data_IF_397073417457
#
_entry.id   IF_397073417457
#
_cell.length_a   1.000
_cell.length_b   1.000
_cell.length_c   1.000
_cell.angle_alpha   90.00
_cell.angle_beta   90.00
_cell.angle_gamma   90.00
#
_symmetry.space_group_name_H-M   'P 1'
#
loop_
_entity.id
_entity.type
_entity.pdbx_description
1 polymer ?
#
# COMPACT_ATOMS: atom_id res chain seq x y z
N UNK A 1 -1.10 -16.76 -4.09
CA UNK A 1 -0.69 -16.13 -5.02
C UNK A 1 0.70 -15.62 -5.31
N UNK A 2 1.27 -15.57 -6.62
CA UNK A 2 2.60 -15.39 -6.92
C UNK A 2 2.76 -13.85 -7.17
N UNK A 3 3.87 -12.80 -6.85
CA UNK A 3 3.87 -11.87 -6.99
C UNK A 3 3.92 -11.27 -8.04
N UNK A 4 4.07 -11.90 -8.77
CA UNK A 4 3.92 -11.94 -10.37
C UNK A 4 2.62 -11.59 -10.90
N UNK A 5 1.89 -12.37 -10.54
CA UNK A 5 0.46 -12.11 -10.81
C UNK A 5 -0.10 -10.75 -10.31
N UNK A 6 0.10 -10.62 -9.46
CA UNK A 6 -0.07 -9.64 -8.39
C UNK A 6 0.49 -8.16 -9.23
N UNK A 7 1.45 -8.13 -9.51
CA UNK A 7 2.11 -6.91 -10.42
C UNK A 7 1.71 -6.68 -11.85
N UNK A 8 1.45 -8.12 -12.50
CA UNK A 8 0.76 -8.08 -13.70
C UNK A 8 -0.71 -7.53 -14.01
N UNK A 9 -1.32 -7.96 -12.91
CA UNK A 9 -2.80 -7.19 -12.56
C UNK A 9 -2.96 -5.96 -12.70
N UNK A 10 -2.22 -5.08 -11.32
CA UNK A 10 -2.07 -3.90 -10.98
C UNK A 10 -1.51 -3.13 -12.17
N UNK A 11 -0.54 -3.71 -12.96
CA UNK A 11 -0.29 -2.79 -14.14
C UNK A 11 -1.35 -2.80 -15.20
N UNK A 12 -1.79 -4.10 -15.85
CA UNK A 12 -2.96 -4.85 -16.69
C UNK A 12 -4.44 -3.79 -16.20
N UNK A 13 -4.77 -3.30 -14.85
CA UNK A 13 -5.73 -2.37 -14.59
C UNK A 13 -5.30 -0.87 -14.95
N UNK A 14 -4.22 -0.61 -14.69
CA UNK A 14 -3.82 1.03 -14.41
C UNK A 14 -3.52 1.42 -15.98
N UNK A 15 -2.24 0.46 -16.55
CA UNK A 15 -2.61 1.11 -18.13
C UNK A 15 -3.41 0.31 -19.19
N UNK A 16 -3.95 -0.84 -18.75
CA UNK A 16 -4.82 -1.25 -20.11
C UNK A 16 -6.10 -1.10 -19.83
N UNK A 17 -6.76 -0.91 -18.53
CA UNK A 17 -8.21 -1.10 -18.36
C UNK A 17 -8.73 -2.66 -17.99
N UNK A 18 -7.98 -3.03 -17.34
CA UNK A 18 -7.72 -4.45 -16.75
C UNK A 18 -7.99 -5.65 -18.19
N UNK A 19 -7.23 -5.20 -19.26
CA UNK A 19 -7.17 -6.39 -19.97
C UNK A 19 -5.56 -6.92 -20.20
N UNK A 20 -5.57 -7.95 -20.34
CA UNK A 20 -4.38 -8.80 -19.44
C UNK A 20 -3.58 -8.79 -20.89
N UNK A 21 -2.78 -7.76 -21.18
CA UNK A 21 -2.02 -7.40 -22.23
C UNK A 21 -0.57 -7.44 -20.93
N UNK A 22 -0.31 -7.32 -19.95
CA UNK A 22 1.05 -8.17 -19.19
C UNK A 22 0.94 -9.04 -18.65
N UNK A 23 1.65 -10.32 -18.96
CA UNK A 23 1.60 -11.67 -18.24
C UNK A 23 2.71 -12.20 -17.19
N UNK A 24 2.06 -12.59 -15.96
CA UNK A 24 2.73 -13.17 -15.18
C UNK A 24 4.01 -13.76 -15.58
N UNK A 25 4.12 -14.57 -16.50
CA UNK A 25 5.08 -15.92 -16.59
C UNK A 25 6.09 -14.91 -17.02
N UNK A 26 6.07 -13.85 -18.41
CA UNK A 26 6.82 -13.11 -18.71
C UNK A 26 7.93 -12.10 -17.94
N UNK A 27 7.32 -11.46 -16.50
CA UNK A 27 7.65 -10.53 -15.59
C UNK A 27 8.80 -11.25 -15.00
N UNK A 28 9.92 -11.46 -15.08
CA UNK A 28 11.41 -11.14 -13.65
C UNK A 28 11.54 -10.59 -13.35
N UNK A 29 12.16 -11.22 -11.81
CA UNK A 29 12.89 -10.24 -10.99
C UNK A 29 14.22 -9.43 -10.91
N UNK A 30 13.79 -8.28 -11.68
CA UNK A 30 15.45 -7.78 -11.54
C UNK A 30 16.10 -7.40 -10.36
N UNK A 31 17.38 -7.71 -10.26
CA UNK A 31 18.26 -7.95 -8.89
C UNK A 31 18.24 -6.37 -8.41
N UNK A 32 17.28 -5.79 -7.68
CA UNK A 32 17.97 -4.56 -6.77
C UNK A 32 19.29 -4.05 -6.11
N UNK A 33 20.03 -5.23 -6.05
CA UNK A 33 21.14 -4.73 -4.67
C UNK A 33 22.21 -3.76 -5.78
N UNK A 34 22.76 -3.96 -6.83
CA UNK A 34 23.36 -3.01 -7.97
C UNK A 34 22.23 -1.97 -8.62
N UNK A 35 22.83 -0.96 -7.87
CA UNK A 35 22.10 0.18 -8.08
C UNK A 35 23.57 1.16 -8.49
N UNK A 36 24.23 0.85 -9.85
CA UNK A 36 25.38 1.52 -10.01
C UNK A 36 24.94 3.36 -10.09
N UNK A 37 25.38 4.31 -9.45
CA UNK A 37 25.18 5.58 -9.41
C UNK A 37 26.50 5.82 -10.57
N UNK A 38 26.27 6.38 -11.65
CA UNK A 38 26.86 7.76 -12.54
C UNK A 38 27.91 8.78 -11.95
N UNK A 39 27.36 8.88 -10.50
CA UNK A 39 28.16 10.21 -10.38
C UNK A 39 28.58 10.37 -8.83
N UNK A 40 29.62 9.41 -8.69
CA UNK A 40 30.81 9.62 -6.83
C UNK A 40 29.63 8.82 -5.72
N UNK A 41 30.76 8.91 -4.62
CA UNK A 41 30.20 7.80 -3.50
C UNK A 41 29.05 8.54 -2.45
N UNK A 42 29.32 9.89 -2.12
CA UNK A 42 28.25 9.88 -1.40
C UNK A 42 26.50 9.88 -1.87
N UNK A 43 26.29 9.77 -3.15
CA UNK A 43 25.03 9.67 -3.41
C UNK A 43 24.58 8.44 -3.31
N UNK A 44 25.82 7.38 -3.58
CA UNK A 44 25.44 5.85 -3.31
C UNK A 44 24.60 5.83 -1.54
N UNK A 45 25.15 6.33 -0.55
CA UNK A 45 24.37 6.52 0.60
C UNK A 45 22.91 7.08 0.92
N UNK A 46 23.14 8.02 0.31
CA UNK A 46 21.21 8.75 -0.39
C UNK A 46 20.46 8.02 -0.38
N UNK A 47 20.86 7.66 -1.88
CA UNK A 47 20.06 6.11 -2.21
C UNK A 47 20.14 4.66 -1.61
N UNK A 48 20.91 4.31 -1.02
CA UNK A 48 20.58 3.51 0.58
C UNK A 48 19.52 3.28 1.14
N UNK A 49 19.72 4.71 1.77
CA UNK A 49 18.60 5.00 2.69
C UNK A 49 17.18 5.08 2.36
N UNK A 50 17.20 6.01 1.28
CA UNK A 50 16.12 5.71 0.16
C UNK A 50 15.21 4.45 0.25
N UNK A 51 16.44 3.23 -0.18
CA UNK A 51 15.93 1.96 -0.22
C UNK A 51 15.23 1.29 0.98
N UNK A 52 15.59 1.94 2.08
CA UNK A 52 15.63 0.94 3.40
C UNK A 52 13.92 1.60 3.99
N UNK A 53 13.21 2.21 3.05
CA UNK A 53 12.16 3.05 3.36
C UNK A 53 11.06 2.30 2.29
N UNK A 54 11.34 1.37 1.03
CA UNK A 54 10.40 1.44 -0.06
C UNK A 54 10.38 -0.22 -0.27
N UNK A 55 9.44 -0.86 0.05
CA UNK A 55 9.51 -2.29 -0.91
C UNK A 55 9.06 -1.79 -2.13
N UNK A 56 10.37 -1.67 -2.75
CA UNK A 56 10.35 -1.88 -4.27
C UNK A 56 10.44 -2.73 -5.30
N UNK A 57 9.19 -3.51 -5.52
CA UNK A 57 8.97 -4.54 -6.35
C UNK A 57 9.30 -3.99 -7.46
N UNK A 58 10.88 -4.07 -8.16
CA UNK A 58 10.85 -4.05 -9.07
C UNK A 58 11.14 -4.98 -9.85
N UNK A 59 10.00 -5.41 -10.99
CA UNK A 59 10.05 -6.39 -12.04
C UNK A 59 9.93 -6.15 -13.06
N UNK A 60 11.19 -6.76 -14.12
CA UNK A 60 11.14 -6.70 -15.26
C UNK A 60 10.44 -7.92 -15.98
N UNK A 61 9.98 -8.16 -17.15
CA UNK A 61 10.24 -7.75 -18.49
C UNK A 61 9.27 -8.50 -18.79
N UNK A 62 8.47 -8.27 -20.00
CA UNK A 62 8.64 -9.05 -21.68
C UNK A 62 9.13 -7.79 -21.89
N UNK A 63 10.19 -8.56 -23.05
CA UNK A 63 10.57 -7.12 -23.86
C UNK A 63 10.71 -6.02 -24.24
N UNK A 64 9.25 -4.87 -23.59
CA UNK A 64 8.76 -4.36 -23.80
C UNK A 64 8.58 -2.76 -23.10
N UNK A 65 8.67 -3.30 -21.70
CA UNK A 65 8.97 -2.31 -20.34
C UNK A 65 9.62 -2.72 -19.31
N UNK A 66 10.71 -1.98 -18.54
CA UNK A 66 10.45 -2.05 -17.32
C UNK A 66 9.74 -1.51 -15.84
N UNK A 67 8.93 -2.66 -15.66
CA UNK A 67 8.00 -2.19 -14.14
C UNK A 67 8.46 -2.26 -13.00
N UNK A 68 8.18 -1.06 -12.11
CA UNK A 68 8.31 -0.76 -10.62
C UNK A 68 7.18 -0.37 -9.99
N UNK A 69 6.42 -1.48 -8.86
CA UNK A 69 5.60 -1.05 -8.11
C UNK A 69 6.60 -0.31 -7.07
N UNK A 70 5.73 0.79 -6.15
CA UNK A 70 6.06 1.46 -5.00
C UNK A 70 4.93 1.32 -3.94
N UNK A 71 5.17 0.06 -3.39
CA UNK A 71 4.18 0.76 -2.31
C UNK A 71 4.43 1.37 -0.92
N UNK A 72 3.61 2.18 -0.59
CA UNK A 72 3.75 3.06 0.49
C UNK A 72 3.93 2.51 1.58
N UNK A 73 4.58 2.27 2.62
CA UNK A 73 4.95 1.36 3.81
C UNK A 73 4.44 2.04 4.44
N UNK A 74 3.97 3.43 4.90
CA UNK A 74 2.91 3.84 6.07
C UNK A 74 1.81 4.75 5.79
N UNK A 75 0.84 3.37 5.41
CA UNK A 75 -0.61 3.54 5.22
C UNK A 75 -0.94 4.65 5.88
N UNK A 76 -0.93 5.61 7.24
CA UNK A 76 -1.66 6.58 7.38
C UNK A 76 -1.26 7.79 7.13
N UNK A 77 -0.13 7.89 6.05
CA UNK A 77 0.36 9.42 5.73
C UNK A 77 0.72 9.34 4.52
N UNK A 78 0.44 10.52 3.95
CA UNK A 78 0.64 10.87 2.34
C UNK A 78 2.53 11.32 2.38
N UNK A 79 2.91 10.56 1.41
CA UNK A 79 4.38 11.33 1.39
C UNK A 79 4.71 12.27 0.24
N UNK A 80 4.53 14.13 0.69
CA UNK A 80 4.44 14.93 -0.07
C UNK A 80 5.43 15.06 -1.16
N UNK A 81 6.72 14.22 -0.92
CA UNK A 81 8.10 14.67 -1.70
C UNK A 81 8.13 12.88 -2.74
N UNK A 82 6.42 12.51 -3.09
CA UNK A 82 6.25 11.35 -3.76
C UNK A 82 6.60 11.88 -5.35
N UNK A 83 6.74 12.72 -5.97
CA UNK A 83 7.21 12.75 -7.47
C UNK A 83 8.60 12.94 -7.61
N UNK A 84 9.60 13.67 -6.13
CA UNK A 84 10.88 13.56 -6.59
C UNK A 84 11.40 12.09 -6.48
N UNK A 85 10.52 11.58 -5.27
CA UNK A 85 10.79 10.28 -5.24
C UNK A 85 11.34 9.37 -6.15
N UNK A 86 9.54 9.26 -6.88
CA UNK A 86 9.68 8.25 -8.33
C UNK A 86 10.24 8.83 -9.26
N UNK A 87 11.09 10.00 -9.45
CA UNK A 87 11.49 10.77 -10.44
C UNK A 87 13.16 10.14 -10.56
N UNK A 88 13.38 10.10 -9.19
CA UNK A 88 15.04 9.62 -8.82
C UNK A 88 15.03 8.11 -9.13
N UNK A 89 13.64 7.42 -8.87
CA UNK A 89 14.13 5.89 -9.25
C UNK A 89 13.97 5.37 -10.67
N UNK A 90 13.10 6.50 -11.20
CA UNK A 90 12.96 5.82 -12.73
C UNK A 90 14.56 6.50 -13.22
N UNK A 91 14.52 7.97 -12.85
CA UNK A 91 16.20 8.26 -13.50
C UNK A 91 17.39 7.06 -13.10
N UNK A 92 17.33 6.28 -11.89
CA UNK A 92 18.11 5.57 -11.65
C UNK A 92 18.28 4.26 -12.63
N UNK A 93 16.91 3.73 -12.68
CA UNK A 93 16.48 2.36 -13.37
C UNK A 93 17.08 2.68 -14.99
N UNK A 94 16.83 3.99 -15.87
CA UNK A 94 17.23 4.33 -17.04
C UNK A 94 19.18 4.27 -16.78
N UNK A 95 19.63 5.17 -15.45
CA UNK A 95 21.11 4.69 -15.38
C UNK A 95 21.73 3.47 -15.26
N UNK A 96 21.05 2.29 -14.68
CA UNK A 96 21.70 1.24 -14.76
C UNK A 96 21.49 0.72 -16.44
N UNK A 97 20.35 0.83 -17.10
CA UNK A 97 20.19 0.28 -18.44
C UNK A 97 21.60 0.92 -19.24
N UNK A 98 21.92 2.24 -19.71
CA UNK A 98 23.23 2.72 -19.52
C UNK A 98 24.34 1.89 -19.50
N UNK A 99 24.46 1.65 -17.90
CA UNK A 99 25.65 0.75 -17.30
C UNK A 99 25.82 -0.36 -17.80
N UNK A 100 24.79 -1.19 -18.03
CA UNK A 100 24.61 -2.80 -18.37
C UNK A 100 24.85 -2.38 -20.06
N UNK A 101 24.36 -1.58 -20.95
CA UNK A 101 25.08 -1.45 -21.87
C UNK A 101 26.62 -1.49 -21.99
N UNK A 102 26.97 -0.57 -21.34
CA UNK A 102 28.21 -0.24 -21.54
C UNK A 102 28.97 -1.22 -21.04
N UNK A 103 28.40 -1.79 -20.00
CA UNK A 103 29.54 -3.29 -19.49
C UNK A 103 29.71 -4.39 -20.60
N UNK A 104 28.64 -4.22 -21.63
CA UNK A 104 27.99 -5.26 -22.44
C UNK A 104 29.05 -5.10 -23.45
N UNK A 105 29.34 -3.80 -23.79
CA UNK A 105 30.39 -3.41 -25.19
C UNK A 105 31.28 -3.48 -24.69
N UNK A 106 31.81 -2.60 -23.19
CA UNK A 106 33.60 -3.26 -22.90
C UNK A 106 33.88 -4.74 -22.64
N UNK A 107 33.59 -5.58 -22.76
CA UNK A 107 33.14 -7.19 -22.75
C UNK A 107 33.25 -7.53 -24.10
N UNK A 108 32.50 -6.97 -24.86
CA UNK A 108 32.72 -7.49 -26.18
C UNK A 108 33.74 -6.93 -27.43
N UNK A 109 34.33 -5.65 -26.35
CA UNK A 109 35.64 -4.91 -26.93
C UNK A 109 36.78 -5.84 -27.05
N UNK A 110 36.53 -6.42 -25.89
CA UNK A 110 37.93 -7.20 -24.94
C UNK A 110 38.04 -8.15 -26.12
N UNK A 111 37.04 -8.71 -26.53
CA UNK A 111 36.48 -10.15 -27.39
C UNK A 111 36.82 -9.79 -28.76
N UNK A 112 37.08 -8.83 -28.82
CA UNK A 112 37.38 -8.24 -30.10
C UNK A 112 35.81 -8.32 -31.62
N UNK A 113 34.84 -8.09 -30.68
CA UNK A 113 33.52 -8.77 -31.29
C UNK A 113 32.79 -7.24 -31.44
N UNK A 114 33.13 -6.41 -30.97
CA UNK A 114 32.02 -5.37 -31.13
C UNK A 114 33.34 -3.99 -31.63
N UNK A 115 32.87 -3.19 -32.47
CA UNK A 115 33.62 -1.51 -32.86
C UNK A 115 32.50 -0.57 -32.64
N UNK A 116 33.31 0.73 -32.10
CA UNK A 116 32.72 1.40 -31.23
C UNK A 116 32.82 2.89 -31.64
N UNK A 117 32.80 3.57 -32.35
CA UNK A 117 32.89 5.27 -32.19
C UNK A 117 33.51 6.18 -30.98
N UNK A 118 33.96 6.89 -31.20
CA UNK A 118 34.19 7.73 -30.11
C UNK A 118 33.12 7.94 -29.59
N UNK A 119 32.06 8.76 -30.19
CA UNK A 119 30.79 8.91 -28.76
C UNK A 119 30.25 7.94 -28.55
N UNK A 120 30.28 6.53 -28.87
CA UNK A 120 29.84 5.11 -28.10
C UNK A 120 30.40 5.23 -27.71
N UNK A 121 31.46 5.10 -27.57
CA UNK A 121 32.97 4.32 -26.39
C UNK A 121 32.70 5.74 -25.12
N UNK A 122 32.48 7.15 -25.39
CA UNK A 122 32.53 7.75 -24.53
C UNK A 122 31.01 7.68 -23.74
N UNK A 123 29.93 7.62 -24.47
CA UNK A 123 28.54 7.51 -23.72
C UNK A 123 27.97 6.02 -23.03
N UNK A 124 28.70 5.30 -23.78
CA UNK A 124 28.44 3.83 -22.92
C UNK A 124 27.14 3.29 -24.26
N UNK A 125 26.91 3.94 -25.03
CA UNK A 125 25.99 3.41 -25.85
C UNK A 125 25.67 3.89 -27.21
N UNK A 126 25.14 2.64 -28.21
CA UNK A 126 25.26 3.36 -29.39
C UNK A 126 24.52 3.83 -30.00
N UNK A 127 24.51 4.59 -30.96
CA UNK A 127 23.64 5.70 -31.86
C UNK A 127 22.25 5.04 -31.96
N UNK A 128 21.95 3.70 -32.68
CA UNK A 128 20.78 2.96 -32.60
C UNK A 128 20.39 1.62 -31.08
N UNK A 129 20.96 1.81 -30.10
CA UNK A 129 20.54 1.86 -28.77
C UNK A 129 19.01 2.48 -28.25
N UNK A 130 18.16 1.49 -27.38
CA UNK A 130 16.88 2.21 -27.01
C UNK A 130 17.11 1.74 -25.80
N UNK A 131 16.61 2.66 -24.60
CA UNK A 131 16.48 1.79 -23.35
C UNK A 131 14.64 1.74 -23.33
N UNK A 132 14.18 0.75 -22.15
CA UNK A 132 13.08 0.28 -21.84
C UNK A 132 12.63 1.13 -21.49
N UNK A 133 11.29 1.63 -21.39
CA UNK A 133 10.95 2.64 -20.50
C UNK A 133 10.29 2.37 -19.10
N UNK A 134 10.83 2.94 -18.79
CA UNK A 134 10.46 2.80 -16.50
C UNK A 134 8.92 3.58 -16.52
N UNK A 135 8.33 2.62 -15.75
CA UNK A 135 6.77 2.69 -15.29
C UNK A 135 6.70 2.34 -13.63
N UNK A 136 6.59 3.64 -13.46
CA UNK A 136 6.72 3.22 -11.66
C UNK A 136 5.10 3.69 -11.07
N UNK A 137 4.31 2.74 -10.73
CA UNK A 137 2.65 2.70 -9.88
C UNK A 137 3.19 3.17 -8.36
N UNK A 138 2.61 4.17 -7.94
CA UNK A 138 2.10 4.49 -6.97
C UNK A 138 1.14 3.75 -6.16
N UNK A 139 0.77 2.92 -4.92
CA UNK A 139 -0.57 2.47 -4.64
C UNK A 139 -0.54 3.07 -3.47
N UNK A 140 -1.73 3.77 -3.10
CA UNK A 140 -2.06 4.21 -1.88
C UNK A 140 -3.09 3.44 -1.02
N UNK A 141 -2.75 3.18 0.19
CA UNK A 141 -3.10 2.30 1.14
C UNK A 141 -4.22 3.10 2.36
N UNK A 142 -3.89 4.41 2.26
CA UNK A 142 -4.71 5.32 3.10
C UNK A 142 -5.78 5.43 3.45
N UNK A 143 -6.63 5.85 4.13
CA UNK A 143 -8.41 5.89 4.41
C UNK A 143 -8.84 7.38 3.85
N UNK A 144 -7.69 8.52 3.94
CA UNK A 144 -7.86 9.90 3.03
C UNK A 144 -7.65 9.85 1.73
N UNK A 145 -8.64 10.69 1.32
CA UNK A 145 -8.08 11.10 -0.25
C UNK A 145 -6.57 11.83 -0.26
N UNK A 146 -5.88 11.34 -1.40
CA UNK A 146 -4.10 11.78 -1.42
C UNK A 146 -4.75 13.32 -1.86
N UNK A 147 -4.01 14.08 -0.81
CA UNK A 147 -3.65 15.61 -1.04
C UNK A 147 -1.89 16.17 -1.59
N UNK A 148 -1.58 14.95 -1.29
CA UNK A 148 0.01 15.27 -2.34
C UNK A 148 -0.13 16.02 -3.05
N UNK A 149 1.10 16.85 -3.52
CA UNK A 149 1.46 16.52 -5.29
C UNK A 149 1.52 15.48 -6.05
N UNK A 150 0.87 15.67 -7.31
CA UNK A 150 0.78 14.41 -8.25
C UNK A 150 2.30 14.63 -9.08
N UNK A 151 2.72 15.92 -9.20
CA UNK A 151 3.77 16.03 -10.27
C UNK A 151 4.76 17.24 -9.74
N UNK A 152 5.67 16.83 -10.22
CA UNK A 152 7.11 18.02 -9.92
C UNK A 152 6.53 19.72 -10.34
N UNK A 153 5.61 20.09 -10.88
CA UNK A 153 5.43 21.11 -11.09
C UNK A 153 4.61 21.75 -9.95
N UNK A 154 3.88 21.18 -9.76
CA UNK A 154 2.79 21.16 -8.57
C UNK A 154 3.75 21.48 -6.86
N UNK A 155 4.92 21.12 -7.36
CA UNK A 155 5.73 20.65 -5.71
C UNK A 155 6.27 22.33 -6.16
N UNK A 156 6.99 22.98 -7.13
CA UNK A 156 7.67 24.30 -7.29
C UNK A 156 7.20 25.68 -6.88
N UNK A 157 7.43 26.36 -6.24
CA UNK A 157 7.61 27.68 -5.49
C UNK A 157 7.02 28.43 -6.79
N UNK A 158 6.83 27.94 -7.83
CA UNK A 158 6.61 29.32 -8.97
C UNK A 158 5.72 28.94 -10.19
N UNK A 159 5.39 29.96 -10.41
CA UNK A 159 3.20 29.55 -10.88
C UNK A 159 3.87 30.85 -12.32
N UNK A 160 4.89 30.39 -13.29
CA UNK A 160 4.69 31.08 -14.10
C UNK A 160 5.24 30.12 -15.71
N UNK A 161 4.30 30.07 -16.18
CA UNK A 161 3.76 29.30 -17.58
C UNK A 161 5.27 29.36 -18.49
N UNK A 162 5.79 30.56 -18.27
CA UNK A 162 6.68 30.52 -19.52
C UNK A 162 7.90 29.80 -18.95
N UNK A 163 8.95 30.42 -17.75
CA UNK A 163 9.61 29.17 -16.95
C UNK A 163 9.15 27.89 -16.75
N UNK A 164 8.11 27.55 -16.49
CA UNK A 164 7.62 26.30 -16.48
C UNK A 164 7.76 25.47 -17.69
N UNK A 165 7.37 26.13 -18.73
CA UNK A 165 7.85 25.16 -19.91
C UNK A 165 9.27 24.78 -20.35
N UNK A 166 10.18 25.12 -19.39
CA UNK A 166 11.63 24.81 -19.40
C UNK A 166 11.73 23.64 -18.55
N UNK A 167 10.74 22.99 -17.60
CA UNK A 167 10.93 22.37 -16.83
C UNK A 167 10.57 21.06 -16.65
N UNK A 168 11.22 20.14 -17.17
CA UNK A 168 10.22 19.06 -17.40
C UNK A 168 9.11 18.44 -15.98
N UNK A 169 7.89 18.42 -16.41
CA UNK A 169 6.95 18.07 -15.55
C UNK A 169 7.04 16.61 -15.34
N UNK A 170 7.24 16.00 -13.96
CA UNK A 170 7.88 14.24 -13.98
C UNK A 170 5.95 14.31 -12.92
N UNK A 171 5.36 13.54 -13.80
CA UNK A 171 4.35 12.92 -13.06
C UNK A 171 3.67 11.75 -12.43
N UNK A 172 4.00 11.51 -11.39
CA UNK A 172 3.06 9.99 -10.55
C UNK A 172 2.11 9.09 -11.21
N UNK A 173 2.18 8.31 -11.29
CA UNK A 173 1.28 7.22 -11.50
C UNK A 173 0.64 6.52 -10.24
N UNK A 174 -0.85 7.25 -9.72
CA UNK A 174 -1.24 7.07 -8.31
C UNK A 174 -2.59 6.07 -8.41
N UNK A 175 -2.38 4.75 -7.87
CA UNK A 175 -4.25 4.19 -7.72
C UNK A 175 -4.20 4.60 -5.94
N UNK A 176 -5.90 5.62 -6.23
CA UNK A 176 -6.17 5.54 -5.14
C UNK A 176 -7.62 4.84 -4.74
N UNK A 177 -7.34 3.84 -4.25
CA UNK A 177 -9.16 3.17 -3.85
C UNK A 177 -10.19 3.61 -3.81
N UNK A 178 -10.41 4.81 -3.38
CA UNK A 178 -11.41 5.50 -2.93
C UNK A 178 -11.84 5.89 -4.08
N UNK A 179 -11.19 6.09 -5.18
CA UNK A 179 -11.45 6.80 -6.61
C UNK A 179 -11.45 5.47 -7.86
N UNK A 180 -11.68 4.46 -7.28
CA UNK A 180 -11.98 3.25 -8.24
C UNK A 180 -13.73 3.73 -8.01
N UNK A 181 -14.20 3.16 -9.43
CA UNK A 181 -15.67 2.69 -9.01
C UNK A 181 -15.69 1.03 -8.63
N UNK A 182 -16.61 0.89 -8.12
CA UNK A 182 -16.84 -0.36 -7.54
C UNK A 182 -17.34 -1.39 -8.44
N UNK A 183 -17.54 -0.93 -10.06
CA UNK A 183 -17.54 -2.00 -11.26
C UNK A 183 -16.47 -1.90 -11.27
N UNK A 184 -15.12 -1.03 -11.71
CA UNK A 184 -14.36 -1.44 -12.02
C UNK A 184 -13.11 -2.33 -11.23
N UNK A 185 -13.53 -2.58 -9.93
CA UNK A 185 -12.59 -3.33 -9.36
C UNK A 185 -12.74 -5.03 -9.70
N UNK A 186 -13.93 -5.04 -10.85
CA UNK A 186 -14.31 -6.50 -11.67
C UNK A 186 -13.00 -6.50 -12.37
N UNK A 187 -12.39 -5.66 -12.59
CA UNK A 187 -10.76 -5.57 -13.83
C UNK A 187 -10.04 -6.06 -13.30
N UNK A 188 -9.82 -6.36 -12.14
CA UNK A 188 -9.10 -7.18 -11.15
C UNK A 188 -9.00 -8.67 -11.50
N UNK A 189 -7.91 -9.20 -11.63
CA UNK A 189 -8.19 -11.01 -11.88
C UNK A 189 -7.51 -11.46 -10.31
N UNK A 190 -6.70 -10.31 -9.74
CA UNK A 190 -6.02 -11.36 -8.46
C UNK A 190 -6.69 -10.62 -7.24
N UNK A 191 -6.56 -11.30 -6.41
CA UNK A 191 -7.12 -10.74 -4.78
C UNK A 191 -7.04 -9.36 -4.59
N UNK A 192 -5.54 -8.40 -4.93
CA UNK A 192 -5.24 -7.27 -4.96
C UNK A 192 -6.62 -6.20 -5.45
N UNK A 193 -7.44 -6.60 -5.83
CA UNK A 193 -8.42 -6.31 -6.41
C UNK A 193 -9.74 -6.47 -5.21
N UNK A 194 -9.93 -7.52 -4.62
CA UNK A 194 -10.55 -7.65 -3.26
C UNK A 194 -9.79 -6.46 -1.90
N UNK A 195 -8.42 -6.72 -1.91
CA UNK A 195 -7.67 -5.77 -0.92
C UNK A 195 -7.92 -4.35 -1.21
N UNK A 196 -7.63 -3.83 -2.33
CA UNK A 196 -7.72 -2.35 -2.47
C UNK A 196 -9.54 -2.07 -2.31
N UNK A 197 -10.43 -3.04 -2.42
CA UNK A 197 -11.92 -2.80 -2.34
C UNK A 197 -12.40 -2.45 -0.83
N UNK A 198 -11.96 -3.58 -0.23
CA UNK A 198 -11.94 -3.54 1.12
C UNK A 198 -11.04 -2.27 1.66
N UNK A 199 -9.87 -2.01 1.64
CA UNK A 199 -9.69 -0.64 2.21
C UNK A 199 -10.35 0.62 1.77
N UNK A 200 -10.81 0.63 0.64
CA UNK A 200 -11.68 1.67 -0.19
C UNK A 200 -13.19 1.87 0.83
N UNK A 201 -13.51 0.80 1.27
CA UNK A 201 -14.99 0.55 2.36
C UNK A 201 -14.49 0.20 3.64
N UNK A 202 -13.20 0.37 4.09
CA UNK A 202 -12.67 0.09 5.50
C UNK A 202 -13.74 0.89 6.50
N UNK A 203 -14.19 1.87 6.00
CA UNK A 203 -14.68 2.96 7.41
C UNK A 203 -16.31 2.78 7.26
N UNK A 204 -17.07 2.28 6.31
CA UNK A 204 -18.00 1.54 5.76
C UNK A 204 -18.51 0.61 7.25
N UNK A 205 -19.22 0.75 8.32
CA UNK A 205 -19.86 -0.32 9.47
C UNK A 205 -20.55 -0.72 9.22
N UNK A 206 -21.67 -0.42 8.10
CA UNK A 206 -22.52 -1.97 7.73
C UNK A 206 -22.43 -3.09 7.01
N UNK A 207 -21.28 -3.09 6.57
CA UNK A 207 -20.42 -3.87 5.18
C UNK A 207 -21.39 -4.37 4.33
N UNK A 208 -22.81 -3.67 3.81
CA UNK A 208 -23.55 -3.96 2.65
C UNK A 208 -23.04 -4.04 1.63
N UNK A 209 -21.77 -3.24 1.37
CA UNK A 209 -20.88 -3.35 -0.10
C UNK A 209 -19.98 -4.56 -0.08
N UNK A 210 -19.82 -5.68 0.95
CA UNK A 210 -19.24 -6.77 0.95
C UNK A 210 -20.31 -7.64 0.22
N UNK A 211 -21.52 -7.68 0.76
CA UNK A 211 -22.02 -8.76 0.51
C UNK A 211 -22.73 -8.64 -0.71
N UNK A 212 -23.08 -10.37 -1.21
CA UNK A 212 -22.97 -10.86 -2.25
C UNK A 212 -22.16 -10.67 -3.52
N UNK A 213 -21.26 -10.37 -3.30
CA UNK A 213 -20.23 -9.93 -4.19
C UNK A 213 -19.16 -11.18 -4.25
N UNK A 214 -19.12 -11.94 -5.38
CA UNK A 214 -18.18 -13.05 -5.61
C UNK A 214 -17.37 -13.40 -5.33
N UNK A 215 -16.64 -11.93 -6.06
CA UNK A 215 -14.91 -11.86 -5.54
C UNK A 215 -14.58 -12.30 -4.18
N UNK A 216 -14.86 -11.86 -3.22
CA UNK A 216 -15.10 -12.36 -1.88
C UNK A 216 -15.54 -13.35 -1.25
N UNK A 217 -15.94 -14.23 -2.28
CA UNK A 217 -16.42 -15.46 -1.40
C UNK A 217 -15.03 -16.36 -1.35
N UNK A 218 -14.16 -16.30 -2.21
CA UNK A 218 -12.71 -17.41 -2.15
C UNK A 218 -11.71 -16.29 -2.50
N UNK A 219 -11.26 -15.87 -0.97
CA UNK A 219 -10.37 -14.74 -0.63
C UNK A 219 -9.01 -15.68 -0.08
N UNK A 220 -7.67 -15.31 -0.63
CA UNK A 220 -6.57 -15.88 -0.67
C UNK A 220 -6.50 -15.67 0.65
N UNK A 221 -5.86 -16.23 1.84
CA UNK A 221 -5.55 -16.34 3.57
C UNK A 221 -4.30 -15.05 3.09
N UNK A 222 -3.39 -15.05 2.54
CA UNK A 222 -2.55 -13.67 2.65
C UNK A 222 -3.16 -12.57 2.12
N UNK A 223 -4.25 -12.74 1.33
CA UNK A 223 -4.72 -11.47 1.35
C UNK A 223 -5.49 -10.74 2.38
N UNK A 224 -6.40 -11.63 3.11
CA UNK A 224 -7.13 -11.47 4.03
C UNK A 224 -6.18 -10.87 5.15
N UNK A 225 -4.93 -11.65 5.06
CA UNK A 225 -3.46 -11.32 6.30
C UNK A 225 -3.35 -9.66 5.79
N UNK A 226 -3.14 -9.36 4.84
CA UNK A 226 -2.39 -8.11 4.11
C UNK A 226 -4.05 -7.34 4.14
N UNK A 227 -5.01 -7.33 4.33
CA UNK A 227 -6.00 -6.63 4.21
C UNK A 227 -6.32 -5.93 6.24
N UNK A 228 -5.91 -7.01 7.29
CA UNK A 228 -6.33 -6.95 8.47
C UNK A 228 -4.96 -6.20 8.79
N UNK A 229 -4.02 -6.16 8.47
CA UNK A 229 -2.67 -5.43 8.99
C UNK A 229 -2.67 -4.23 8.31
N UNK A 230 -3.36 -3.96 7.52
CA UNK A 230 -3.67 -2.50 6.62
C UNK A 230 -4.69 -1.77 7.04
N UNK A 231 -5.83 -2.27 7.80
CA UNK A 231 -7.46 -1.59 8.14
C UNK A 231 -7.05 -1.78 9.55
N UNK A 232 -6.44 -2.79 10.31
CA UNK A 232 -6.54 -3.13 11.34
C UNK A 232 -7.54 -3.93 11.90
N UNK A 233 -8.54 -5.07 10.92
CA UNK A 233 -9.72 -5.53 10.90
C UNK A 233 -9.35 -6.90 11.21
N UNK A 234 -10.05 -7.51 12.17
CA UNK A 234 -9.75 -8.85 13.04
C UNK A 234 -10.45 -10.15 12.24
N UNK A 235 -9.98 -10.10 10.71
CA UNK A 235 -11.36 -10.93 9.93
C UNK A 235 -10.02 -12.31 9.92
N UNK A 236 -10.72 -13.47 10.71
CA UNK A 236 -10.54 -14.82 10.66
C UNK A 236 -11.30 -15.65 9.98
N UNK A 237 -10.78 -16.51 9.28
CA UNK A 237 -11.16 -17.78 8.51
C UNK A 237 -10.87 -19.28 8.97
N UNK A 238 -11.20 -19.72 8.99
CA UNK A 238 -10.84 -21.68 9.63
C UNK A 238 -8.94 -21.36 9.58
N UNK A 239 -8.82 -22.11 10.09
CA UNK A 239 -7.31 -22.53 10.73
C UNK A 239 -6.67 -23.30 9.50
N UNK A 240 -7.59 -24.10 8.79
CA UNK A 240 -7.24 -25.20 7.75
C UNK A 240 -7.52 -24.64 6.26
N UNK A 241 -8.17 -23.78 5.96
CA UNK A 241 -8.41 -23.36 4.56
C UNK A 241 -7.32 -22.56 4.48
N UNK A 242 -6.92 -22.67 2.91
CA UNK A 242 -6.22 -21.80 2.32
C UNK A 242 -6.82 -20.23 1.63
N UNK A 243 -7.92 -20.36 1.47
CA UNK A 243 -9.06 -19.25 0.75
C UNK A 243 -10.20 -19.17 1.90
N UNK A 244 -10.62 -17.80 2.17
CA UNK A 244 -11.46 -17.45 2.85
C UNK A 244 -12.60 -16.96 2.50
N UNK A 245 -13.95 -17.13 2.35
CA UNK A 245 -15.05 -16.68 2.33
C UNK A 245 -15.30 -15.29 3.12
N UNK A 246 -14.73 -14.41 3.15
CA UNK A 246 -14.61 -12.72 3.66
C UNK A 246 -16.16 -12.66 3.77
N UNK A 247 -16.94 -12.79 2.97
CA UNK A 247 -18.67 -12.64 3.35
C UNK A 247 -18.92 -12.77 4.74
N UNK A 248 -18.58 -14.08 4.95
CA UNK A 248 -18.90 -15.15 6.20
C UNK A 248 -18.16 -14.47 7.50
N UNK A 249 -16.85 -14.42 6.97
CA UNK A 249 -16.06 -14.22 8.05
C UNK A 249 -16.16 -12.62 8.79
N UNK A 250 -16.58 -11.50 7.53
CA UNK A 250 -16.79 -10.40 7.96
C UNK A 250 -18.41 -10.49 8.22
N UNK A 251 -18.90 -11.09 8.41
CA UNK A 251 -20.24 -11.42 9.02
C UNK A 251 -20.01 -11.98 10.65
N UNK A 252 -19.16 -12.58 10.71
CA UNK A 252 -18.96 -13.43 12.16
C UNK A 252 -18.07 -12.33 12.71
N UNK A 253 -17.44 -11.54 12.45
CA UNK A 253 -16.13 -10.01 13.02
C UNK A 253 -17.10 -9.40 13.24
N UNK A 254 -17.94 -9.02 12.73
CA UNK A 254 -19.48 -7.83 13.04
C UNK A 254 -20.00 -8.64 14.23
N UNK A 255 -20.81 -9.86 13.97
CA UNK A 255 -21.52 -10.29 15.26
C UNK A 255 -21.33 -10.58 16.44
N UNK A 256 -19.55 -10.99 16.77
CA UNK A 256 -18.54 -11.39 17.60
C UNK A 256 -18.08 -10.02 18.13
N UNK A 257 -17.81 -8.48 17.41
CA UNK A 257 -17.89 -7.64 18.23
C UNK A 257 -19.03 -6.78 18.64
N UNK A 258 -20.49 -7.10 18.15
CA UNK A 258 -21.67 -6.83 18.44
C UNK A 258 -21.75 -7.37 20.22
N UNK A 259 -21.46 -8.85 19.88
CA UNK A 259 -21.91 -9.69 21.20
C UNK A 259 -20.70 -9.02 22.71
N UNK A 260 -19.12 -8.98 22.18
CA UNK A 260 -18.52 -8.32 23.24
C UNK A 260 -18.92 -6.79 23.33
N UNK A 261 -19.13 -5.75 22.64
CA UNK A 261 -20.27 -4.54 22.92
C UNK A 261 -20.96 -4.23 24.17
N UNK A 262 -22.32 -5.52 23.58
CA UNK A 262 -23.23 -5.64 24.69
C UNK A 262 -22.64 -6.38 26.15
N UNK A 263 -21.77 -7.22 26.05
CA UNK A 263 -21.57 -7.51 27.03
C UNK A 263 -20.52 -6.85 28.15
N UNK A 264 -19.87 -6.13 27.67
CA UNK A 264 -19.19 -4.88 28.26
C UNK A 264 -20.25 -3.83 28.84
N UNK A 265 -21.43 -3.94 27.55
CA UNK A 265 -22.41 -2.98 28.25
C UNK A 265 -23.05 -3.35 29.48
N UNK A 266 -23.56 -4.76 29.46
CA UNK A 266 -24.55 -5.21 30.68
C UNK A 266 -23.56 -5.11 31.72
N UNK A 267 -21.93 -5.41 31.69
CA UNK A 267 -21.19 -5.93 32.95
C UNK A 267 -21.00 -4.59 33.44
N UNK A 268 -20.84 -2.66 32.64
CA UNK A 268 -20.64 -1.65 32.98
C UNK A 268 -22.02 -1.52 33.95
N UNK A 269 -22.90 -1.72 32.81
CA UNK A 269 -24.34 -1.12 33.84
C UNK A 269 -24.71 -1.75 35.17
N UNK A 270 -24.09 -3.47 35.30
CA UNK A 270 -23.61 -3.97 36.13
C UNK A 270 -23.57 -3.49 37.47
N UNK A 271 -21.91 -3.01 37.46
CA UNK A 271 -21.02 -2.26 38.24
C UNK A 271 -21.73 -0.97 38.50
N UNK A 272 -22.40 -0.16 37.80
CA UNK A 272 -23.30 1.42 37.90
C UNK A 272 -24.20 0.83 38.96
N UNK A 273 -24.97 0.01 39.09
CA UNK A 273 -26.55 -0.24 39.55
C UNK A 273 -25.74 -0.70 41.25
N UNK A 274 -24.92 -1.53 41.25
CA UNK A 274 -24.03 -2.01 42.18
C UNK A 274 -23.53 -1.25 43.19
N UNK A 275 -22.66 0.07 42.20
CA UNK A 275 -22.35 0.95 42.98
C UNK A 275 -23.50 2.28 43.64
N UNK A 276 -24.25 2.85 42.73
CA UNK A 276 -25.10 3.58 42.94
C UNK A 276 -25.91 3.39 43.35
N UNK A 277 -27.03 2.33 43.16
CA UNK A 277 -28.25 1.79 44.23
C UNK A 277 -28.05 0.94 45.26
N UNK A 278 -26.91 0.04 44.82
CA UNK A 278 -26.77 -0.77 45.86
C UNK A 278 -25.76 -0.40 47.07
N UNK A 279 -24.94 0.58 46.70
CA UNK A 279 -23.82 1.25 47.75
C UNK A 279 -22.73 0.39 47.93
N UNK A 280 -22.76 -0.77 47.18
CA UNK A 280 -21.52 -1.67 47.29
C UNK A 280 -20.33 -1.01 47.43
N UNK A 281 -19.31 -1.81 48.20
CA UNK A 281 -17.44 -1.54 47.81
C UNK A 281 -17.44 -1.45 46.58
N UNK A 282 -16.11 -1.06 46.22
CA UNK A 282 -15.62 -1.47 45.14
C UNK A 282 -14.53 -3.51 45.45
N UNK A 283 -14.56 -3.39 46.07
CA UNK A 283 -13.99 -5.06 46.32
C UNK A 283 -14.86 -6.11 46.55
N UNK A 284 -16.21 -5.40 47.00
CA UNK A 284 -17.38 -6.37 47.15
C UNK A 284 -17.82 -6.70 45.17
N UNK A 285 -18.15 -5.57 44.68
CA UNK A 285 -18.54 -5.62 43.03
C UNK A 285 -17.30 -6.18 42.08
N UNK A 286 -16.44 -6.13 42.50
CA UNK A 286 -15.03 -6.40 42.04
C UNK A 286 -15.44 -8.19 41.98
N UNK A 287 -15.34 -8.93 43.08
CA UNK A 287 -15.68 -9.62 43.53
C UNK A 287 -17.47 -10.69 43.00
N UNK A 288 -17.93 -9.81 42.98
CA UNK A 288 -19.65 -9.79 42.47
C UNK A 288 -19.34 -10.11 40.65
N UNK A 289 -18.77 -9.46 40.30
CA UNK A 289 -18.39 -9.43 38.41
C UNK A 289 -17.18 -9.66 38.08
N UNK A 290 -16.47 -10.82 39.15
CA UNK A 290 -15.48 -11.45 38.36
C UNK A 290 -14.22 -10.71 37.83
N UNK A 291 -14.12 -9.36 38.24
CA UNK A 291 -13.23 -8.35 37.55
C UNK A 291 -12.08 -7.93 38.53
N UNK A 292 -10.82 -7.30 38.02
CA UNK A 292 -9.92 -7.04 38.92
C UNK A 292 -10.65 -5.54 39.46
N UNK A 293 -10.23 -5.18 40.68
CA UNK A 293 -11.23 -3.63 40.97
C UNK A 293 -10.30 -2.69 40.72
N UNK A 294 -9.51 -2.83 39.81
CA UNK A 294 -8.45 -1.62 38.97
C UNK A 294 -9.58 -1.41 37.87
N UNK A 295 -10.48 -2.48 37.31
CA UNK A 295 -11.36 -2.53 36.40
C UNK A 295 -12.60 -2.01 36.62
N UNK A 296 -12.82 -1.81 37.82
CA UNK A 296 -14.20 -1.76 38.17
C UNK A 296 -13.86 -0.01 38.84
N UNK A 297 -12.92 0.95 39.27
CA UNK A 297 -12.33 1.73 39.66
C UNK A 297 -12.26 2.42 38.18
N UNK A 298 -12.04 2.21 37.17
CA UNK A 298 -11.74 2.96 35.85
C UNK A 298 -13.30 2.96 35.75
N UNK A 299 -14.15 2.17 35.18
CA UNK A 299 -15.57 2.43 34.97
C UNK A 299 -16.53 3.34 35.57
N UNK A 300 -15.91 3.40 37.06
CA UNK A 300 -16.87 4.57 37.84
C UNK A 300 -16.05 5.17 38.00
N UNK A 301 -15.15 5.50 37.26
CA UNK A 301 -14.17 7.23 37.08
C UNK A 301 -14.80 7.65 36.03
N UNK A 302 -15.31 6.60 34.55
CA UNK A 302 -15.62 7.50 33.54
C UNK A 302 -17.00 7.32 33.39
N UNK A 303 -17.47 6.64 34.60
CA UNK A 303 -19.28 7.36 34.98
C UNK A 303 -19.20 8.59 35.28
N UNK A 304 -18.56 9.09 36.85
CA UNK A 304 -18.67 10.07 37.12
C UNK A 304 -18.26 11.80 36.34
N UNK A 305 -17.58 11.24 35.25
CA UNK A 305 -17.22 12.24 34.14
C UNK A 305 -18.14 12.11 32.94
N UNK A 306 -18.83 11.42 32.78
CA UNK A 306 -20.21 11.39 31.93
C UNK A 306 -21.16 12.47 32.54
N UNK A 307 -21.98 12.41 33.82
CA UNK A 307 -22.69 12.44 34.92
C UNK A 307 -22.31 14.58 35.04
N UNK A 308 -20.89 14.59 35.24
CA UNK A 308 -20.01 16.16 35.10
C UNK A 308 -20.62 16.62 34.05
N UNK A 309 -20.25 16.17 32.91
CA UNK A 309 -20.66 16.86 31.41
C UNK A 309 -21.89 17.03 30.93
N UNK A 310 -22.60 16.07 31.73
CA UNK A 310 -24.40 16.24 31.39
C UNK A 310 -25.01 16.99 32.40
N UNK A 311 -24.40 17.71 33.12
CA UNK A 311 -24.53 18.53 34.06
C UNK A 311 -24.21 20.10 34.00
N UNK A 312 -23.49 20.09 33.11
CA UNK A 312 -22.43 21.74 32.44
C UNK A 312 -23.59 21.94 31.17
N UNK A 313 -24.21 20.90 30.28
CA UNK A 313 -24.93 21.68 29.47
C UNK A 313 -26.40 21.93 29.60
#
# INVERSE_FOLDING_TARGET
MSHRDVIADVFNFYIYDGRQVIKPEKLQKIDTAEVALPYGNDVEIAVQKLRDNIMLWTMAMDDKAAYAVLGIENQDKIHYAMAVKNMLYDALQYAKQVEEAKRSYRNGLNKKRIKLNSEEFLSGLKKADRLMPVITLVVYFGDKDWDGAKSIHEMLSVDDDELLSYVPNYKINLIEPAKISDEDYDKFKTDVGSVLQFIKHQSDEDGSWIKGKTRFKHVEKEAVELINLITGSKITGEEKEEVVDMCRAWENSINNAMREGMREGELKGKIEILYEECNMSIHDIARKVSKPEEYVREVIRKMSQRTCREKIC
#
